data_IF_864172638728
#
_entry.id   IF_864172638728
#
_cell.length_a   1.000
_cell.length_b   1.000
_cell.length_c   1.000
_cell.angle_alpha   90.00
_cell.angle_beta   90.00
_cell.angle_gamma   90.00
#
_symmetry.space_group_name_H-M   'P 1'
#
loop_
_entity.id
_entity.type
_entity.pdbx_description
1 polymer ?
#
# COMPACT_ATOMS: atom_id res chain seq x y z
N UNK A 1 -66.25 62.20 -28.89
CA UNK A 1 -66.27 61.35 -27.77
C UNK A 1 -65.32 60.26 -28.02
N UNK A 2 -63.80 60.26 -27.35
CA UNK A 2 -62.91 59.74 -27.53
C UNK A 2 -62.31 58.77 -26.48
N UNK A 3 -61.98 57.78 -26.39
CA UNK A 3 -61.81 56.84 -25.42
C UNK A 3 -60.18 56.85 -25.14
N UNK A 4 -59.39 56.76 -24.22
CA UNK A 4 -58.13 56.37 -23.86
C UNK A 4 -57.27 55.55 -23.67
N UNK A 5 -56.42 55.07 -24.45
CA UNK A 5 -55.86 53.97 -24.22
C UNK A 5 -55.15 53.48 -23.07
N UNK A 6 -55.27 52.54 -22.38
CA UNK A 6 -54.61 52.40 -21.28
C UNK A 6 -52.89 51.53 -21.61
N UNK A 7 -52.21 51.85 -21.21
CA UNK A 7 -50.62 51.33 -21.47
C UNK A 7 -50.31 50.35 -20.60
N UNK A 8 -50.36 49.06 -20.50
CA UNK A 8 -49.59 48.35 -19.95
C UNK A 8 -48.28 48.17 -19.93
N UNK A 9 -47.41 48.46 -18.04
CA UNK A 9 -46.28 48.38 -18.07
C UNK A 9 -45.72 47.09 -18.55
N UNK A 10 -44.69 47.02 -19.30
CA UNK A 10 -44.19 45.56 -19.56
C UNK A 10 -43.33 45.63 -18.42
N UNK A 11 -42.28 46.24 -17.87
CA UNK A 11 -41.31 46.49 -17.25
C UNK A 11 -41.36 45.40 -15.49
N UNK A 12 -42.42 44.49 -15.22
CA UNK A 12 -43.04 44.15 -14.31
C UNK A 12 -42.41 42.48 -13.82
N UNK A 13 -42.79 41.96 -15.28
CA UNK A 13 -42.62 40.30 -15.31
C UNK A 13 -41.38 40.11 -15.46
N UNK A 14 -40.12 41.12 -15.84
CA UNK A 14 -39.01 40.70 -16.26
C UNK A 14 -37.91 40.79 -15.15
N UNK A 15 -38.41 41.43 -14.05
CA UNK A 15 -37.97 41.90 -12.61
C UNK A 15 -38.07 40.73 -11.82
N UNK A 16 -39.40 40.16 -12.06
CA UNK A 16 -39.81 39.58 -11.07
C UNK A 16 -38.92 38.11 -11.92
N UNK A 17 -38.84 37.77 -13.00
CA UNK A 17 -38.15 36.42 -13.53
C UNK A 17 -36.63 36.44 -13.36
N UNK A 18 -36.20 37.50 -13.41
CA UNK A 18 -34.37 37.57 -12.41
C UNK A 18 -34.61 37.45 -11.37
N UNK A 19 -35.35 37.95 -10.66
CA UNK A 19 -35.33 37.75 -8.88
C UNK A 19 -35.61 36.53 -9.04
N UNK A 20 -36.66 35.13 -9.64
CA UNK A 20 -36.46 33.58 -9.37
C UNK A 20 -35.25 33.10 -10.04
N UNK A 21 -35.08 33.88 -11.33
CA UNK A 21 -33.59 32.58 -11.44
C UNK A 21 -32.52 33.06 -10.87
N UNK A 22 -32.04 34.88 -9.70
CA UNK A 22 -31.40 34.54 -9.11
C UNK A 22 -31.74 33.90 -7.83
N UNK A 23 -32.77 33.55 -7.73
CA UNK A 23 -32.80 32.53 -6.04
C UNK A 23 -32.43 31.26 -6.74
N UNK A 24 -32.74 30.67 -8.11
CA UNK A 24 -32.24 29.71 -8.19
C UNK A 24 -31.08 29.01 -8.51
N UNK A 25 -30.00 29.77 -8.82
CA UNK A 25 -28.52 29.89 -8.78
C UNK A 25 -28.06 29.53 -7.25
N UNK A 26 -28.69 30.24 -5.97
CA UNK A 26 -28.01 30.06 -4.69
C UNK A 26 -28.26 28.32 -4.42
N UNK A 27 -29.12 27.51 -5.00
CA UNK A 27 -29.17 26.24 -4.04
C UNK A 27 -27.40 25.75 -3.81
N UNK A 28 -26.26 26.36 -3.11
CA UNK A 28 -25.48 25.99 -2.64
C UNK A 28 -25.15 24.58 -2.04
N UNK A 29 -25.26 23.25 -3.15
CA UNK A 29 -25.35 22.00 -2.77
C UNK A 29 -24.36 22.13 -1.78
N UNK A 30 -24.98 21.66 -0.25
CA UNK A 30 -24.20 21.66 0.77
C UNK A 30 -23.27 20.36 0.40
N UNK A 31 -21.67 20.69 -0.02
CA UNK A 31 -20.65 20.27 -0.09
C UNK A 31 -20.56 19.22 0.98
N UNK A 32 -19.99 17.64 0.71
CA UNK A 32 -19.83 16.71 1.94
C UNK A 32 -18.71 17.41 2.30
N UNK A 33 -18.61 17.42 4.18
CA UNK A 33 -17.53 17.94 4.66
C UNK A 33 -16.40 17.44 3.92
N UNK A 34 -15.11 18.21 3.98
CA UNK A 34 -13.68 17.87 3.76
C UNK A 34 -13.07 16.81 4.52
N UNK A 35 -13.54 17.00 6.01
CA UNK A 35 -13.02 16.59 6.86
C UNK A 35 -14.08 15.51 7.88
N UNK A 36 -14.12 14.55 8.19
CA UNK A 36 -15.52 13.56 8.79
C UNK A 36 -14.68 12.58 9.79
N UNK A 37 -15.40 12.88 11.21
CA UNK A 37 -14.84 11.84 12.30
C UNK A 37 -15.79 10.48 12.21
N UNK A 38 -15.08 9.28 11.94
CA UNK A 38 -16.27 8.04 12.27
C UNK A 38 -15.94 7.21 13.37
N UNK A 39 -17.29 6.96 13.78
CA UNK A 39 -17.33 6.15 14.91
C UNK A 39 -17.60 4.75 14.40
N UNK A 40 -17.32 3.60 15.29
CA UNK A 40 -17.36 2.25 14.61
C UNK A 40 -18.21 1.59 15.70
N UNK A 41 -19.37 0.88 15.82
CA UNK A 41 -19.85 0.44 17.00
C UNK A 41 -18.89 -0.90 17.17
N UNK A 42 -18.38 -1.09 18.78
CA UNK A 42 -17.90 -2.59 18.71
C UNK A 42 -19.07 -3.60 17.99
N UNK A 43 -18.20 -5.05 17.95
CA UNK A 43 -18.58 -5.86 17.90
C UNK A 43 -18.05 -7.13 18.25
N UNK A 44 -18.93 -8.48 18.72
CA UNK A 44 -18.32 -9.60 19.04
C UNK A 44 -17.17 -10.76 17.99
N UNK A 45 -16.15 -10.44 18.93
CA UNK A 45 -15.20 -11.21 18.01
C UNK A 45 -14.16 -10.83 17.08
N UNK A 46 -14.42 -9.17 16.98
CA UNK A 46 -13.26 -8.54 16.16
C UNK A 46 -12.84 -7.49 17.35
N UNK A 47 -13.55 -5.83 17.95
CA UNK A 47 -12.96 -5.26 18.70
C UNK A 47 -14.44 -4.78 19.94
N UNK A 48 -13.88 -5.18 20.73
CA UNK A 48 -14.94 -4.97 21.68
C UNK A 48 -14.99 -3.79 22.49
N UNK A 49 -14.33 -2.60 22.03
CA UNK A 49 -14.69 -1.72 22.16
C UNK A 49 -14.67 -0.21 21.18
N UNK A 50 -15.41 -0.69 20.19
CA UNK A 50 -15.54 0.21 18.46
C UNK A 50 -14.30 0.40 18.26
N UNK A 51 -14.34 1.32 17.25
CA UNK A 51 -13.09 1.90 16.52
C UNK A 51 -13.56 2.83 15.84
N UNK A 52 -12.43 4.08 15.46
CA UNK A 52 -12.63 5.78 15.21
C UNK A 52 -11.68 5.11 13.68
N UNK A 53 -12.38 6.30 13.10
CA UNK A 53 -11.57 7.06 11.33
C UNK A 53 -11.76 7.96 11.38
N UNK A 54 -10.81 8.70 10.36
CA UNK A 54 -10.54 10.04 9.73
C UNK A 54 -10.86 10.07 7.83
N UNK A 55 -12.15 10.16 8.06
CA UNK A 55 -12.72 10.33 6.52
C UNK A 55 -12.45 11.75 5.41
N UNK A 56 -11.58 12.01 4.68
CA UNK A 56 -11.01 12.92 4.18
C UNK A 56 -11.15 12.95 2.38
N UNK A 57 -12.58 13.10 2.61
CA UNK A 57 -13.40 12.61 1.11
C UNK A 57 -13.24 11.45 0.79
N UNK A 58 -12.58 10.80 0.01
CA UNK A 58 -13.18 9.48 -0.45
C UNK A 58 -12.29 8.28 0.37
N UNK A 59 -10.89 9.53 0.89
CA UNK A 59 -10.03 8.37 1.51
C UNK A 59 -10.17 7.73 3.15
N UNK A 60 -10.81 6.87 3.90
CA UNK A 60 -10.49 6.39 5.42
C UNK A 60 -8.95 6.23 5.85
N UNK A 61 -9.26 7.27 7.03
CA UNK A 61 -7.37 6.38 7.65
C UNK A 61 -7.61 5.89 9.21
N UNK A 62 -7.45 5.17 9.70
CA UNK A 62 -7.58 4.09 10.98
C UNK A 62 -6.43 3.22 11.30
N UNK A 63 -6.63 2.74 12.56
CA UNK A 63 -5.62 2.35 13.04
C UNK A 63 -6.14 0.69 13.68
N UNK A 64 -5.80 -0.17 12.49
CA UNK A 64 -6.04 -1.59 12.70
C UNK A 64 -5.44 -2.07 13.69
N UNK A 65 -5.34 -3.32 14.26
CA UNK A 65 -4.48 -4.32 14.98
C UNK A 65 -4.29 -5.43 14.03
N UNK A 66 -3.13 -5.44 13.24
CA UNK A 66 -2.94 -6.47 12.44
C UNK A 66 -1.64 -7.43 13.17
N UNK A 67 -1.98 -8.58 13.29
CA UNK A 67 -0.48 -9.37 13.91
C UNK A 67 -0.03 -9.04 15.35
N UNK A 68 -1.03 -8.33 16.15
CA UNK A 68 -0.67 -7.73 17.13
C UNK A 68 0.00 -6.38 16.75
N UNK A 69 -0.04 -5.66 15.98
CA UNK A 69 0.65 -4.69 15.47
C UNK A 69 -0.70 -3.49 15.42
N UNK A 70 -0.34 -2.08 15.98
CA UNK A 70 -1.43 -1.40 15.82
C UNK A 70 -1.00 -0.58 14.44
N UNK A 71 -1.70 -0.63 13.08
CA UNK A 71 -1.17 -0.33 12.23
C UNK A 71 -2.16 0.98 11.69
N UNK A 72 -1.59 2.34 10.78
CA UNK A 72 -2.50 2.81 10.31
C UNK A 72 -2.67 2.34 8.60
N UNK A 73 -3.99 2.24 8.34
CA UNK A 73 -4.16 2.37 7.44
C UNK A 73 -5.02 3.26 6.43
N UNK A 74 -4.94 3.21 5.45
CA UNK A 74 -5.90 3.93 4.37
C UNK A 74 -6.58 2.55 3.37
N UNK A 75 -7.62 3.25 3.66
CA UNK A 75 -8.86 2.91 2.57
C UNK A 75 -9.84 3.53 2.17
N UNK A 76 -10.36 3.21 0.65
CA UNK A 76 -11.14 4.27 -0.29
C UNK A 76 -13.00 4.05 0.93
N UNK A 77 -13.38 5.25 1.24
CA UNK A 77 -14.53 5.28 1.68
C UNK A 77 -15.68 4.04 1.27
N UNK A 78 -15.75 3.37 0.10
CA UNK A 78 -16.68 2.40 -0.56
C UNK A 78 -16.19 1.39 0.42
N UNK A 79 -15.13 0.59 -0.11
CA UNK A 79 -14.24 -0.38 0.40
C UNK A 79 -14.67 -0.63 2.53
N UNK A 80 -14.21 1.06 2.76
CA UNK A 80 -14.79 1.00 4.58
C UNK A 80 -15.93 0.40 4.88
N UNK A 81 -16.90 0.91 4.70
CA UNK A 81 -18.50 1.10 4.21
C UNK A 81 -18.91 -0.68 4.38
N UNK A 82 -18.12 -0.73 3.15
CA UNK A 82 -18.76 -2.67 2.97
C UNK A 82 -18.24 -3.18 4.09
N UNK A 83 -16.97 -3.04 4.30
CA UNK A 83 -16.58 -4.09 5.58
C UNK A 83 -16.92 -4.05 6.59
N UNK A 84 -17.02 -2.69 7.40
CA UNK A 84 -17.74 -2.24 8.56
C UNK A 84 -19.20 -2.46 9.13
N UNK A 85 -19.57 -2.01 7.53
CA UNK A 85 -21.36 -1.71 7.75
C UNK A 85 -22.21 -3.27 6.61
N UNK A 86 -21.42 -3.33 5.96
CA UNK A 86 -22.07 -4.51 5.12
C UNK A 86 -22.04 -6.16 5.18
N UNK A 87 -20.44 -6.20 5.65
CA UNK A 87 -19.71 -7.44 6.32
C UNK A 87 -19.85 -7.86 7.66
N UNK A 88 -19.26 -6.96 8.27
CA UNK A 88 -19.77 -6.63 9.99
C UNK A 88 -20.39 -6.17 10.89
N UNK A 89 -21.57 -5.67 9.74
CA UNK A 89 -22.94 -5.53 10.21
C UNK A 89 -22.79 -4.30 11.55
N UNK A 90 -21.98 -3.49 11.49
CA UNK A 90 -21.40 -2.00 12.57
C UNK A 90 -22.17 -0.91 12.20
N UNK A 91 -22.63 -0.16 12.58
CA UNK A 91 -23.36 0.68 12.41
C UNK A 91 -21.53 1.76 12.48
N UNK A 92 -22.05 3.13 11.86
CA UNK A 92 -21.01 3.64 11.09
C UNK A 92 -21.81 5.36 11.85
N UNK A 93 -21.35 5.97 12.59
CA UNK A 93 -21.66 7.26 12.98
C UNK A 93 -20.29 7.92 12.49
N UNK A 94 -20.88 9.39 11.69
CA UNK A 94 -20.09 10.63 11.24
C UNK A 94 -20.46 11.29 11.96
N UNK A 95 -19.30 12.54 12.34
CA UNK A 95 -19.37 13.34 12.73
C UNK A 95 -18.51 14.43 11.78
N UNK A 96 -19.23 15.38 10.89
CA UNK A 96 -18.75 16.29 10.05
C UNK A 96 -17.88 17.43 11.17
N UNK A 97 -16.54 17.55 10.15
CA UNK A 97 -15.22 18.31 11.03
C UNK A 97 -15.41 19.81 10.42
N UNK A 98 -16.41 21.29 10.37
CA UNK A 98 -15.56 22.35 10.21
C UNK A 98 -14.36 22.87 10.13
N UNK A 99 -13.45 22.63 9.13
CA UNK A 99 -11.85 23.17 9.11
C UNK A 99 -11.57 23.52 7.81
N UNK A 100 -10.89 24.77 8.06
CA UNK A 100 -10.56 25.29 6.74
C UNK A 100 -9.35 24.62 5.69
N UNK A 101 -9.90 24.52 4.36
CA UNK A 101 -9.38 23.45 3.61
C UNK A 101 -7.71 23.46 3.09
N UNK A 102 -7.01 24.23 4.14
CA UNK A 102 -5.43 24.60 4.56
C UNK A 102 -5.50 23.51 5.27
N UNK A 103 -6.00 23.76 6.33
CA UNK A 103 -5.92 22.43 7.06
C UNK A 103 -6.36 21.07 7.11
N UNK A 104 -7.07 20.64 6.22
CA UNK A 104 -7.45 19.07 5.68
C UNK A 104 -6.17 18.78 5.26
N UNK A 105 -5.39 19.51 4.10
CA UNK A 105 -4.36 19.13 2.95
C UNK A 105 -3.73 18.92 3.80
N UNK A 106 -2.94 19.53 5.13
CA UNK A 106 -1.97 19.40 6.24
C UNK A 106 -1.93 18.30 6.85
N UNK A 107 -3.60 17.76 7.76
CA UNK A 107 -3.69 16.85 8.38
C UNK A 107 -3.79 15.24 7.15
N UNK A 108 -4.52 15.28 5.94
CA UNK A 108 -3.98 14.24 5.03
C UNK A 108 -2.50 14.37 4.50
N UNK A 109 -1.59 15.09 4.54
CA UNK A 109 0.06 15.02 4.01
C UNK A 109 0.70 14.22 5.49
N UNK A 110 -0.16 14.85 6.51
CA UNK A 110 0.20 14.07 7.87
C UNK A 110 0.06 12.19 8.06
N UNK A 111 -1.15 12.54 7.75
CA UNK A 111 -1.45 10.79 7.78
C UNK A 111 -0.63 10.12 6.54
N UNK A 112 -0.47 10.53 5.34
CA UNK A 112 0.27 9.74 4.18
C UNK A 112 1.79 10.07 4.84
N UNK A 113 2.48 10.70 5.30
CA UNK A 113 3.78 10.51 5.73
C UNK A 113 3.78 9.58 6.77
N UNK A 114 3.08 9.50 7.68
CA UNK A 114 2.80 8.48 8.72
C UNK A 114 3.01 7.25 8.31
N UNK A 115 1.67 6.62 7.30
CA UNK A 115 1.52 5.90 6.80
C UNK A 115 2.96 5.36 5.82
N UNK A 116 3.49 6.08 5.16
CA UNK A 116 4.74 5.84 4.83
C UNK A 116 5.96 5.43 5.02
N UNK A 117 5.82 5.77 6.45
CA UNK A 117 6.91 5.71 7.78
C UNK A 117 6.67 4.66 7.93
N UNK A 118 5.71 4.34 8.68
CA UNK A 118 5.31 3.28 9.28
C UNK A 118 5.42 1.66 8.39
N UNK A 119 4.69 1.68 6.69
CA UNK A 119 4.88 0.79 5.49
C UNK A 119 6.66 0.66 5.67
N UNK A 120 7.14 1.77 5.72
CA UNK A 120 8.58 1.25 5.35
C UNK A 120 9.44 0.40 6.56
N UNK A 121 8.65 0.69 8.17
CA UNK A 121 9.45 0.29 9.03
C UNK A 121 8.76 -1.64 9.34
N UNK A 122 7.60 -1.18 8.63
CA UNK A 122 7.24 -2.54 8.53
C UNK A 122 7.85 -3.87 7.78
N UNK A 123 8.42 -3.15 6.27
CA UNK A 123 8.87 -4.02 5.67
C UNK A 123 10.08 -4.28 6.05
N UNK A 124 11.05 -3.39 6.61
CA UNK A 124 12.20 -3.65 7.14
C UNK A 124 12.22 -4.75 8.15
N UNK A 125 11.29 -4.76 8.90
CA UNK A 125 10.82 -5.72 9.89
C UNK A 125 10.66 -7.29 9.07
N UNK A 126 9.79 -7.10 8.56
CA UNK A 126 9.74 -8.38 7.38
C UNK A 126 10.83 -8.88 6.71
N UNK A 127 11.72 -7.80 6.48
CA UNK A 127 13.17 -8.27 5.46
C UNK A 127 14.15 -8.82 6.59
N UNK A 128 14.44 -8.13 7.82
CA UNK A 128 14.94 -8.83 8.95
C UNK A 128 14.02 -9.90 9.45
N UNK A 129 12.86 -10.52 9.47
CA UNK A 129 12.61 -11.69 9.78
C UNK A 129 13.73 -12.82 8.59
N UNK A 130 13.04 -12.17 6.62
CA UNK A 130 13.73 -13.40 5.82
C UNK A 130 15.17 -13.15 6.60
N UNK A 131 16.25 -12.67 6.57
CA UNK A 131 17.67 -12.76 6.68
C UNK A 131 17.76 -13.73 8.35
N UNK A 132 16.57 -13.70 9.41
CA UNK A 132 16.93 -14.97 10.46
C UNK A 132 16.59 -15.91 9.82
N UNK A 133 15.65 -16.02 9.32
CA UNK A 133 15.35 -17.52 8.36
C UNK A 133 16.36 -17.97 7.69
N UNK A 134 17.13 -17.25 6.80
CA UNK A 134 18.04 -17.40 5.91
C UNK A 134 18.95 -17.81 6.63
N UNK A 135 19.94 -16.93 7.68
CA UNK A 135 21.03 -17.51 8.49
C UNK A 135 20.55 -18.51 9.36
N UNK A 136 19.83 -18.78 9.81
CA UNK A 136 19.34 -20.05 10.64
C UNK A 136 19.30 -21.21 9.86
N UNK A 137 18.49 -21.43 8.49
CA UNK A 137 18.24 -22.31 7.48
C UNK A 137 20.05 -22.64 7.22
N UNK A 138 20.91 -22.07 6.50
CA UNK A 138 22.46 -21.68 6.42
C UNK A 138 23.09 -21.98 7.56
N UNK A 139 22.40 -21.75 8.96
CA UNK A 139 23.29 -22.18 10.09
C UNK A 139 23.39 -23.99 10.19
N UNK A 140 22.19 -24.18 10.04
CA UNK A 140 21.39 -26.29 10.05
C UNK A 140 22.21 -26.39 9.04
N UNK A 141 22.75 -26.22 7.93
CA UNK A 141 22.83 -27.00 6.36
C UNK A 141 21.73 -26.98 5.84
N UNK A 142 20.92 -26.19 6.04
CA UNK A 142 19.64 -26.39 5.50
C UNK A 142 19.36 -26.51 3.90
N UNK A 143 18.40 -26.88 3.40
CA UNK A 143 18.03 -25.80 2.16
C UNK A 143 17.33 -24.77 1.98
N UNK A 144 17.43 -23.46 1.62
CA UNK A 144 17.36 -21.96 1.64
C UNK A 144 16.17 -22.01 0.54
N UNK A 145 15.30 -21.96 0.99
CA UNK A 145 14.11 -21.36 -0.60
C UNK A 145 14.35 -20.08 -1.08
N UNK A 146 15.29 -19.37 -1.57
CA UNK A 146 15.62 -17.88 -2.09
C UNK A 146 14.68 -18.04 -2.88
N UNK A 147 14.00 -16.74 -2.93
CA UNK A 147 12.94 -16.32 -4.20
C UNK A 147 13.69 -15.75 -5.34
N UNK A 148 13.94 -16.73 -6.16
CA UNK A 148 14.62 -17.18 -7.57
C UNK A 148 13.85 -17.72 -8.69
N UNK A 149 13.88 -17.69 -9.90
CA UNK A 149 13.54 -18.55 -11.07
C UNK A 149 14.03 -19.84 -10.80
N UNK A 150 14.49 -20.93 -10.29
CA UNK A 150 14.14 -21.56 -9.20
C UNK A 150 15.71 -22.56 -10.61
N UNK A 151 16.57 -22.70 -10.07
CA UNK A 151 17.67 -22.91 -10.57
C UNK A 151 16.62 -24.55 -10.96
N UNK A 152 17.31 -24.97 -12.40
CA UNK A 152 16.57 -26.25 -13.22
C UNK A 152 16.59 -27.59 -12.03
N UNK A 153 15.70 -27.61 -11.72
CA UNK A 153 15.66 -29.01 -10.89
C UNK A 153 14.89 -30.16 -11.86
N UNK A 154 15.51 -31.00 -12.18
CA UNK A 154 14.82 -31.92 -13.14
C UNK A 154 14.40 -33.47 -11.84
N UNK A 155 14.58 -32.95 -10.87
CA UNK A 155 14.25 -34.15 -10.03
C UNK A 155 13.59 -34.41 -9.22
N UNK A 156 12.25 -33.53 -9.81
CA UNK A 156 10.77 -33.93 -8.86
C UNK A 156 9.79 -32.64 -9.51
N UNK A 157 9.13 -33.12 -10.64
CA UNK A 157 8.08 -32.44 -11.44
C UNK A 157 8.45 -31.16 -11.94
N UNK A 158 9.48 -31.51 -12.93
CA UNK A 158 9.89 -30.54 -14.06
C UNK A 158 8.55 -30.17 -15.07
N UNK A 159 8.11 -29.14 -15.50
CA UNK A 159 7.48 -28.48 -16.66
C UNK A 159 8.53 -29.18 -17.98
N UNK A 160 7.61 -29.66 -19.07
CA UNK A 160 8.40 -29.94 -20.58
C UNK A 160 9.33 -28.66 -20.75
N UNK A 161 8.91 -27.51 -20.35
CA UNK A 161 8.95 -26.07 -21.08
C UNK A 161 10.32 -26.31 -19.80
N UNK A 162 10.94 -26.75 -19.25
CA UNK A 162 11.73 -26.08 -18.18
C UNK A 162 13.05 -27.37 -18.45
N UNK A 163 12.38 -28.41 -18.81
CA UNK A 163 13.72 -29.41 -19.53
C UNK A 163 14.13 -28.87 -20.54
N UNK A 164 13.23 -28.07 -21.93
CA UNK A 164 13.35 -27.72 -23.12
C UNK A 164 14.24 -26.23 -22.76
N UNK A 165 13.86 -25.49 -21.34
CA UNK A 165 15.06 -24.37 -21.70
C UNK A 165 16.25 -24.79 -20.99
N UNK A 166 16.26 -26.01 -19.90
CA UNK A 166 17.57 -26.58 -19.29
C UNK A 166 18.53 -26.69 -20.83
N UNK A 167 18.10 -27.79 -21.52
CA UNK A 167 18.67 -28.74 -23.03
C UNK A 167 19.40 -27.17 -23.79
N UNK A 168 18.58 -26.25 -23.64
CA UNK A 168 19.09 -24.96 -24.49
C UNK A 168 19.98 -24.51 -24.04
N UNK A 169 19.95 -24.41 -22.65
CA UNK A 169 21.13 -23.83 -22.35
C UNK A 169 22.61 -24.57 -22.41
N UNK A 170 22.29 -25.38 -21.96
CA UNK A 170 23.54 -26.67 -22.20
C UNK A 170 23.81 -26.30 -23.54
N UNK A 171 23.11 -26.62 -24.97
CA UNK A 171 23.75 -26.69 -26.01
C UNK A 171 24.51 -25.45 -26.02
N UNK A 172 24.08 -24.52 -25.69
CA UNK A 172 24.46 -22.88 -26.08
C UNK A 172 25.98 -22.75 -25.34
N UNK A 173 25.90 -23.15 -23.96
CA UNK A 173 26.64 -22.84 -22.92
C UNK A 173 27.32 -24.04 -22.66
N UNK A 174 27.27 -25.58 -22.92
CA UNK A 174 28.52 -26.57 -22.73
C UNK A 174 27.70 -27.35 -21.52
N UNK A 175 27.97 -28.45 -21.89
CA UNK A 175 26.89 -29.32 -20.93
C UNK A 175 28.18 -29.46 -19.07
N UNK A 176 27.33 -29.05 -18.37
CA UNK A 176 27.34 -29.10 -17.09
C UNK A 176 27.59 -27.41 -16.13
N UNK A 177 27.37 -26.23 -17.44
CA UNK A 177 27.10 -25.05 -17.00
C UNK A 177 26.55 -24.76 -15.93
N UNK A 178 25.06 -25.46 -15.85
CA UNK A 178 24.11 -25.11 -14.85
C UNK A 178 24.64 -25.71 -13.78
N UNK A 179 25.22 -26.87 -13.70
CA UNK A 179 26.19 -27.30 -12.06
C UNK A 179 27.35 -26.51 -11.72
N UNK A 180 28.26 -25.68 -12.54
CA UNK A 180 29.26 -24.93 -12.16
C UNK A 180 28.58 -23.69 -11.97
N UNK A 181 27.64 -23.19 -12.29
CA UNK A 181 26.57 -21.87 -12.12
C UNK A 181 26.34 -22.25 -10.61
N UNK A 182 25.83 -22.85 -10.23
CA UNK A 182 25.53 -23.47 -9.08
C UNK A 182 26.47 -23.20 -7.96
N UNK A 183 27.43 -23.96 -8.37
CA UNK A 183 28.67 -23.83 -7.21
C UNK A 183 29.30 -22.95 -7.47
N UNK A 184 29.72 -22.24 -8.39
CA UNK A 184 29.81 -21.08 -8.17
C UNK A 184 29.03 -19.64 -7.26
N UNK A 185 27.87 -20.21 -7.39
CA UNK A 185 26.66 -18.97 -6.97
C UNK A 185 26.70 -19.66 -5.17
N UNK A 186 27.03 -20.60 -4.65
CA UNK A 186 26.63 -21.19 -3.44
C UNK A 186 28.44 -20.90 -2.79
N UNK A 187 29.11 -20.66 -3.27
CA UNK A 187 30.87 -20.11 -3.31
C UNK A 187 30.60 -18.57 -2.92
N UNK A 188 30.36 -18.08 -3.59
CA UNK A 188 29.55 -16.61 -3.40
C UNK A 188 28.86 -16.04 -1.89
N UNK A 189 27.88 -16.38 -2.08
CA UNK A 189 27.08 -16.81 -1.08
C UNK A 189 27.67 -17.33 0.34
N UNK A 190 28.34 -17.77 0.48
CA UNK A 190 29.07 -18.60 1.53
C UNK A 190 30.49 -17.62 1.64
N UNK A 191 31.07 -17.10 0.58
CA UNK A 191 32.23 -16.03 0.98
C UNK A 191 31.68 -14.85 1.16
N UNK A 192 30.22 -14.41 1.21
CA UNK A 192 29.88 -13.65 1.80
C UNK A 192 29.97 -13.32 3.09
N UNK A 193 30.67 -12.64 3.99
CA UNK A 193 31.12 -11.94 5.32
C UNK A 193 29.26 -11.34 5.56
N UNK A 194 28.75 -12.09 6.67
CA UNK A 194 27.70 -11.15 7.59
C UNK A 194 28.61 -10.61 8.37
N UNK A 195 28.45 -9.24 7.72
CA UNK A 195 28.62 -8.57 8.93
C UNK A 195 27.45 -8.15 9.43
N UNK A 196 26.88 -7.84 10.77
CA UNK A 196 25.15 -7.76 11.20
C UNK A 196 25.59 -6.16 10.27
N UNK A 197 25.22 -5.40 9.63
CA UNK A 197 24.79 -4.14 9.69
C UNK A 197 25.14 -3.86 11.27
N UNK A 198 26.00 -3.39 11.61
CA UNK A 198 26.07 -2.35 13.06
C UNK A 198 24.49 -1.59 13.19
N UNK A 199 24.04 -2.32 14.09
CA UNK A 199 22.89 -2.51 14.09
C UNK A 199 22.77 -0.87 14.48
N UNK A 200 22.06 0.51 13.41
CA UNK A 200 22.30 1.67 14.02
C UNK A 200 21.89 2.17 14.55
N UNK A 201 22.24 2.89 15.58
CA UNK A 201 21.00 3.40 16.36
C UNK A 201 19.85 3.83 16.06
N UNK A 202 18.97 2.97 15.88
CA UNK A 202 18.13 3.59 14.56
C UNK A 202 16.86 4.20 15.51
N UNK A 203 17.18 5.31 16.15
CA UNK A 203 16.17 6.34 16.32
C UNK A 203 14.59 6.28 15.25
N UNK A 204 13.85 5.00 15.93
CA UNK A 204 12.61 5.20 15.16
C UNK A 204 12.05 6.63 14.91
N UNK A 205 12.08 7.10 13.90
CA UNK A 205 11.34 8.64 14.22
C UNK A 205 9.53 8.38 13.29
N UNK A 206 8.58 8.68 14.11
CA UNK A 206 7.60 8.81 13.50
C UNK A 206 7.50 9.86 12.02
N UNK A 207 8.33 10.98 12.24
CA UNK A 207 8.16 11.95 10.96
C UNK A 207 9.24 11.80 10.29
N UNK A 208 10.03 11.10 10.19
CA UNK A 208 11.25 10.93 9.09
C UNK A 208 11.01 9.51 8.64
N UNK A 209 10.94 9.86 7.48
CA UNK A 209 11.03 8.49 6.39
C UNK A 209 12.49 7.61 6.77
N UNK A 210 12.66 5.96 6.72
CA UNK A 210 14.04 5.62 8.17
C UNK A 210 14.51 5.21 6.41
N UNK A 211 16.09 5.69 6.50
CA UNK A 211 16.83 5.06 5.60
C UNK A 211 17.36 3.45 6.21
N UNK A 212 17.27 2.66 5.92
CA UNK A 212 17.63 1.54 6.01
C UNK A 212 19.29 0.65 5.01
N UNK A 213 19.88 0.26 5.78
CA UNK A 213 21.12 -0.31 4.59
C UNK A 213 20.04 -1.55 4.01
N UNK A 214 20.54 -2.33 3.06
CA UNK A 214 20.25 -3.40 2.36
C UNK A 214 20.16 -4.81 3.30
N UNK A 215 19.22 -5.52 3.08
CA UNK A 215 19.11 -6.65 4.21
C UNK A 215 19.84 -7.86 3.46
N UNK A 216 20.39 -9.13 4.60
CA UNK A 216 21.63 -10.33 4.04
C UNK A 216 20.75 -10.43 2.67
N UNK A 217 18.92 -10.94 2.94
CA UNK A 217 18.29 -11.62 2.02
C UNK A 217 18.08 -10.95 0.78
N UNK A 218 18.03 -9.67 1.02
CA UNK A 218 18.39 -8.86 -0.52
C UNK A 218 19.70 -8.91 -1.28
N UNK A 219 20.37 -8.60 -0.37
CA UNK A 219 22.06 -8.99 -1.31
C UNK A 219 22.10 -10.24 -1.88
N UNK A 220 21.54 -11.62 -1.12
CA UNK A 220 21.29 -12.71 -1.82
C UNK A 220 20.76 -12.78 -2.67
N UNK A 221 19.19 -12.32 -2.83
CA UNK A 221 18.79 -12.28 -3.78
C UNK A 221 18.53 -11.26 -5.05
N UNK A 222 19.41 -10.11 -4.98
CA UNK A 222 20.09 -9.55 -5.83
C UNK A 222 21.58 -10.03 -6.69
N UNK A 223 22.05 -10.98 -5.85
CA UNK A 223 23.16 -12.15 -6.65
C UNK A 223 22.40 -13.10 -7.43
N UNK A 224 21.37 -13.45 -6.83
CA UNK A 224 20.48 -14.61 -8.06
C UNK A 224 19.88 -13.43 -9.07
N UNK A 225 19.44 -12.37 -8.50
CA UNK A 225 18.66 -12.12 -9.96
C UNK A 225 19.30 -11.47 -10.85
N UNK A 226 20.79 -10.98 -10.45
CA UNK A 226 21.58 -10.37 -11.55
C UNK A 226 22.17 -11.14 -12.73
N UNK A 227 21.78 -12.89 -12.17
CA UNK A 227 22.50 -13.87 -13.14
C UNK A 227 21.29 -14.54 -14.23
N UNK A 228 20.18 -14.06 -13.58
CA UNK A 228 18.92 -14.52 -14.73
C UNK A 228 18.67 -13.74 -15.82
N UNK A 229 19.33 -12.64 -15.53
CA UNK A 229 19.00 -11.30 -16.76
C UNK A 229 19.88 -11.49 -17.76
N UNK A 230 21.21 -11.60 -17.21
CA UNK A 230 22.78 -12.41 -18.03
C UNK A 230 22.43 -13.81 -18.61
N UNK A 231 21.22 -14.23 -18.57
CA UNK A 231 21.15 -15.75 -19.68
C UNK A 231 20.26 -15.90 -20.42
N UNK A 232 18.89 -14.71 -20.15
CA UNK A 232 18.12 -14.85 -21.03
C UNK A 232 18.17 -13.47 -22.13
N UNK A 233 18.78 -13.02 -22.36
CA UNK A 233 19.31 -11.87 -23.25
C UNK A 233 19.99 -11.96 -23.78
N UNK A 234 21.56 -12.84 -23.85
CA UNK A 234 22.12 -13.36 -24.93
C UNK A 234 22.38 -14.84 -25.78
#
# INVERSE_FOLDING_TARGET
MSAPYLRWSFRRPLILLLAIAALVTSVATAGESPLQILYIDANIGGSSGGHVAVKLHDAVYHYQNADGITRLTRDSWNRFRFVYNDLENRNIHIADVSVQPADVERIRDRLQRLLLVQNRQIDYLEALRQDQTLLEALRQGQPVPIPGIGFFSRVTHGSSVMYNLSAQIEASRGPGYLPSLRERSNRQITSMAYLPASVPNMALSIDRYPEYPPTFSEQVSDIHGHWFAASVIQ
#
